data_IF_270162963363
#
_entry.id   IF_270162963363
#
_cell.length_a   1.000
_cell.length_b   1.000
_cell.length_c   1.000
_cell.angle_alpha   90.00
_cell.angle_beta   90.00
_cell.angle_gamma   90.00
#
_symmetry.space_group_name_H-M   'P 1'
#
loop_
_entity.id
_entity.type
_entity.pdbx_description
1 polymer ?
#
# COMPACT_ATOMS: atom_id res chain seq x y z
N UNK A 1 -50.55 -14.42 20.91
CA UNK A 1 -50.73 -13.69 19.40
C UNK A 1 -50.11 -12.20 19.25
N UNK A 2 -48.98 -12.14 18.93
CA UNK A 2 -47.94 -12.39 17.97
C UNK A 2 -46.23 -11.57 18.16
N UNK A 3 -45.64 -12.23 18.41
CA UNK A 3 -44.28 -11.47 18.93
C UNK A 3 -44.22 -11.19 17.95
N UNK A 4 -43.26 -10.14 16.69
CA UNK A 4 -42.24 -9.76 15.94
C UNK A 4 -41.16 -9.14 16.95
N UNK A 5 -39.68 -9.49 17.12
CA UNK A 5 -39.04 -10.91 16.17
C UNK A 5 -38.53 -9.77 15.58
N UNK A 6 -37.09 -9.48 15.79
CA UNK A 6 -36.08 -9.02 15.56
C UNK A 6 -35.56 -7.85 15.99
N UNK A 7 -34.57 -8.61 17.17
CA UNK A 7 -33.37 -8.20 17.51
C UNK A 7 -32.09 -8.12 17.08
N UNK A 8 -31.59 -7.93 16.04
CA UNK A 8 -30.28 -7.92 15.17
C UNK A 8 -29.13 -6.35 15.55
N UNK A 9 -29.02 -6.65 17.06
CA UNK A 9 -28.03 -5.99 17.44
C UNK A 9 -27.27 -7.11 18.29
N UNK A 10 -25.70 -7.30 17.90
CA UNK A 10 -24.77 -6.18 17.23
C UNK A 10 -23.59 -7.54 17.05
N UNK A 11 -22.89 -7.09 16.20
CA UNK A 11 -21.37 -7.58 15.96
C UNK A 11 -20.36 -6.58 16.49
N UNK A 12 -20.53 -5.40 17.03
CA UNK A 12 -19.09 -4.29 17.29
C UNK A 12 -17.63 -5.43 17.52
N UNK A 13 -17.00 -5.19 16.59
CA UNK A 13 -15.98 -5.33 16.71
C UNK A 13 -15.44 -5.61 17.83
N UNK A 14 -15.21 -7.00 18.76
CA UNK A 14 -14.90 -7.21 20.08
C UNK A 14 -12.93 -6.65 20.10
N UNK A 15 -13.08 -5.90 20.88
CA UNK A 15 -11.61 -5.64 21.64
C UNK A 15 -10.44 -6.81 21.66
N UNK A 16 -9.45 -7.09 20.95
CA UNK A 16 -8.69 -8.16 21.45
C UNK A 16 -7.65 -7.61 22.42
N UNK A 17 -7.10 -8.12 23.47
CA UNK A 17 -6.32 -8.26 24.16
C UNK A 17 -4.68 -8.03 24.06
N UNK A 18 -4.66 -7.22 23.98
CA UNK A 18 -2.73 -6.60 23.32
C UNK A 18 -1.75 -7.15 24.76
N UNK A 19 -0.64 -7.26 24.09
CA UNK A 19 0.73 -7.89 25.10
C UNK A 19 1.70 -7.08 24.17
N UNK A 20 2.57 -6.07 24.98
CA UNK A 20 3.36 -5.39 24.38
C UNK A 20 3.85 -4.19 25.09
N UNK A 21 4.96 -3.23 24.86
CA UNK A 21 5.62 -3.61 23.51
C UNK A 21 6.52 -4.97 24.11
N UNK A 22 6.70 -5.61 23.07
CA UNK A 22 6.92 -6.94 22.68
C UNK A 22 9.16 -6.51 23.09
N UNK A 23 9.64 -6.77 23.35
CA UNK A 23 11.24 -6.58 23.70
C UNK A 23 12.15 -6.81 22.82
N UNK A 24 12.61 -6.00 21.71
CA UNK A 24 13.36 -6.46 21.02
C UNK A 24 15.15 -6.35 21.43
N UNK A 25 15.64 -7.83 22.00
CA UNK A 25 16.35 -8.01 22.63
C UNK A 25 17.99 -8.30 22.11
N UNK A 26 17.84 -7.84 20.85
CA UNK A 26 19.19 -8.07 19.40
C UNK A 26 18.96 -6.96 18.45
N UNK A 27 20.01 -6.09 17.91
CA UNK A 27 19.98 -5.50 16.76
C UNK A 27 19.42 -6.11 15.82
N UNK A 28 18.39 -5.02 14.59
CA UNK A 28 18.42 -5.88 13.49
C UNK A 28 19.72 -6.37 12.73
N UNK A 29 19.69 -7.29 11.79
CA UNK A 29 20.86 -8.05 11.08
C UNK A 29 21.29 -9.19 12.46
N UNK A 30 21.00 -9.14 13.76
CA UNK A 30 21.37 -10.03 14.32
C UNK A 30 21.07 -11.56 13.73
N UNK A 31 21.94 -12.37 14.02
CA UNK A 31 21.78 -14.02 14.01
C UNK A 31 20.51 -14.48 14.51
N UNK A 32 20.51 -14.35 16.28
CA UNK A 32 19.08 -14.67 17.13
C UNK A 32 17.72 -14.63 16.22
N UNK A 33 17.56 -13.30 15.17
CA UNK A 33 16.44 -12.74 14.98
C UNK A 33 14.99 -12.25 16.06
N UNK A 34 15.93 -12.14 17.58
CA UNK A 34 14.73 -11.49 18.16
C UNK A 34 15.13 -10.05 18.11
N UNK A 35 14.18 -9.64 17.01
CA UNK A 35 14.31 -8.41 16.60
C UNK A 35 12.96 -8.36 15.81
N UNK A 36 11.86 -7.09 15.23
CA UNK A 36 11.00 -7.41 14.47
C UNK A 36 11.28 -7.76 13.16
N UNK A 37 10.23 -8.60 12.69
CA UNK A 37 11.03 -8.86 11.16
C UNK A 37 10.85 -7.76 10.21
N UNK A 38 11.45 -7.50 9.15
CA UNK A 38 11.48 -6.30 8.30
C UNK A 38 11.36 -4.96 9.27
N UNK A 39 12.11 -4.68 10.28
CA UNK A 39 12.32 -3.86 11.10
C UNK A 39 12.71 -2.77 10.69
N UNK A 40 12.40 -1.16 10.17
CA UNK A 40 13.06 -0.11 9.59
C UNK A 40 14.42 0.38 10.27
N UNK A 41 15.24 0.72 8.75
CA UNK A 41 16.80 1.33 8.78
C UNK A 41 16.30 3.02 9.63
N UNK A 42 15.45 3.22 9.58
CA UNK A 42 15.63 4.75 10.15
C UNK A 42 15.91 4.90 11.64
N UNK A 43 16.32 5.71 11.85
CA UNK A 43 16.81 6.48 12.82
C UNK A 43 15.31 6.97 12.99
N UNK A 44 14.46 6.50 14.33
CA UNK A 44 13.11 6.77 14.05
C UNK A 44 12.92 7.93 15.78
N UNK A 45 14.24 7.54 16.23
CA UNK A 45 13.88 8.29 17.56
C UNK A 45 14.54 9.79 17.55
N UNK A 46 15.38 10.02 16.63
CA UNK A 46 16.04 11.08 15.90
C UNK A 46 14.89 12.04 15.17
N UNK A 47 14.16 11.65 14.48
CA UNK A 47 13.16 12.13 13.62
C UNK A 47 11.87 12.39 14.74
N UNK A 48 11.77 11.44 16.49
CA UNK A 48 11.17 11.76 16.92
C UNK A 48 9.28 10.79 17.11
N UNK A 49 9.70 9.58 16.45
CA UNK A 49 8.84 8.20 16.17
C UNK A 49 9.65 7.21 17.17
N UNK A 50 8.51 6.30 17.06
CA UNK A 50 9.04 4.81 17.47
C UNK A 50 8.70 3.74 16.64
N UNK A 51 9.34 3.14 16.74
CA UNK A 51 8.54 1.04 16.34
C UNK A 51 8.36 0.70 16.97
N UNK A 52 7.16 0.13 17.68
CA UNK A 52 7.18 -0.78 18.67
C UNK A 52 6.34 -1.98 17.77
N UNK A 53 6.66 -3.47 18.63
CA UNK A 53 5.72 -4.50 18.20
C UNK A 53 5.01 -4.81 19.30
N UNK A 54 4.04 -5.30 19.09
CA UNK A 54 2.62 -6.01 20.01
C UNK A 54 2.51 -6.89 19.47
N UNK A 55 1.56 -7.92 20.08
CA UNK A 55 1.04 -9.26 19.94
C UNK A 55 -0.75 -8.85 20.34
N UNK A 56 -1.70 -9.23 19.79
CA UNK A 56 -2.90 -8.86 20.34
C UNK A 56 -3.62 -10.61 20.14
N UNK A 57 -4.52 -10.54 21.05
CA UNK A 57 -5.27 -11.81 20.46
C UNK A 57 -6.97 -11.88 20.53
N UNK A 58 -7.70 -12.54 20.54
CA UNK A 58 -8.82 -12.60 20.28
C UNK A 58 -10.00 -13.89 19.74
N UNK A 59 -10.93 -14.33 19.68
CA UNK A 59 -11.58 -14.90 18.78
C UNK A 59 -12.33 -14.07 17.72
N UNK A 60 -12.08 -14.92 16.31
CA UNK A 60 -12.21 -14.58 15.40
C UNK A 60 -13.70 -15.62 14.58
N UNK A 61 -14.34 -15.05 13.21
CA UNK A 61 -15.14 -15.86 12.38
C UNK A 61 -14.59 -15.72 11.55
N UNK A 62 -15.40 -17.13 10.54
CA UNK A 62 -14.92 -17.38 9.47
C UNK A 62 -16.44 -16.94 8.48
N UNK A 63 -16.08 -16.22 7.30
CA UNK A 63 -16.90 -15.55 6.52
C UNK A 63 -17.03 -16.31 5.21
N UNK A 64 -18.38 -16.43 4.84
CA UNK A 64 -18.75 -16.15 3.44
C UNK A 64 -18.40 -14.88 2.75
N UNK A 65 -17.91 -14.45 1.75
CA UNK A 65 -17.68 -13.67 1.40
C UNK A 65 -17.96 -13.74 -0.31
N UNK A 66 -19.73 -13.44 -0.15
CA UNK A 66 -19.62 -13.37 -1.95
C UNK A 66 -19.53 -11.71 -2.23
N UNK A 67 -19.12 -11.60 -3.69
CA UNK A 67 -18.75 -10.20 -4.27
C UNK A 67 -20.11 -9.31 -4.16
N UNK A 68 -19.46 -7.94 -3.58
CA UNK A 68 -20.33 -6.83 -3.56
C UNK A 68 -21.62 -6.99 -2.53
N UNK A 69 -21.52 -8.14 -1.85
CA UNK A 69 -22.57 -8.41 -0.97
C UNK A 69 -21.73 -8.58 0.74
N UNK A 70 -22.63 -8.13 1.61
CA UNK A 70 -22.09 -8.44 3.32
C UNK A 70 -21.98 -9.74 3.56
N UNK A 71 -21.01 -10.14 4.09
CA UNK A 71 -20.87 -11.93 4.71
C UNK A 71 -21.69 -12.22 5.46
N UNK A 72 -21.92 -13.29 5.41
CA UNK A 72 -22.36 -14.28 6.25
C UNK A 72 -21.48 -14.76 6.87
N UNK A 73 -21.70 -15.26 8.80
CA UNK A 73 -20.43 -16.20 9.10
C UNK A 73 -20.98 -17.75 9.40
N UNK A 74 -19.98 -18.44 8.80
CA UNK A 74 -19.84 -19.60 8.60
C UNK A 74 -19.31 -20.89 9.97
N UNK A 75 -18.57 -19.98 10.73
CA UNK A 75 -18.24 -20.43 12.17
C UNK A 75 -17.20 -19.29 12.84
N UNK A 76 -17.83 -19.43 14.19
CA UNK A 76 -17.33 -18.42 15.30
C UNK A 76 -16.57 -18.85 16.39
N UNK A 77 -16.16 -17.61 17.04
CA UNK A 77 -15.52 -18.21 18.57
C UNK A 77 -13.89 -19.28 18.62
N UNK A 78 -13.52 -19.03 16.96
CA UNK A 78 -12.12 -19.27 16.68
C UNK A 78 -10.78 -18.47 17.50
N UNK A 79 -10.50 -18.93 18.24
CA UNK A 79 -9.03 -18.29 19.13
C UNK A 79 -8.16 -18.18 17.97
N UNK A 80 -7.22 -16.70 18.30
CA UNK A 80 -6.14 -16.05 17.52
C UNK A 80 -5.45 -15.44 18.26
N UNK A 81 -4.13 -15.53 17.84
CA UNK A 81 -3.20 -14.71 18.30
C UNK A 81 -2.02 -14.46 17.15
N UNK A 82 -2.08 -12.89 17.08
CA UNK A 82 -1.21 -12.17 15.73
C UNK A 82 -0.66 -10.94 16.33
N UNK A 83 0.35 -10.33 15.16
CA UNK A 83 1.04 -8.92 15.50
C UNK A 83 0.76 -8.16 14.80
N UNK A 84 0.92 -6.68 15.72
CA UNK A 84 0.91 -5.37 14.90
C UNK A 84 2.36 -4.89 15.14
N UNK A 85 3.02 -4.03 14.02
CA UNK A 85 3.97 -3.09 14.29
C UNK A 85 3.10 -1.96 13.96
N UNK A 86 4.06 -1.17 14.76
CA UNK A 86 3.45 0.36 15.26
C UNK A 86 4.65 1.26 15.04
N UNK A 87 4.64 2.32 14.31
CA UNK A 87 5.43 3.07 13.72
C UNK A 87 4.48 4.84 14.02
N UNK A 88 4.85 5.31 15.19
CA UNK A 88 4.00 6.43 15.30
C UNK A 88 4.82 7.66 16.31
N UNK A 89 4.54 8.83 16.03
CA UNK A 89 5.64 10.33 16.73
C UNK A 89 5.29 9.78 18.33
N UNK A 90 6.03 10.23 19.17
CA UNK A 90 6.41 9.67 20.48
C UNK A 90 5.29 11.16 21.53
N UNK A 91 5.03 12.09 20.69
CA UNK A 91 4.03 13.04 21.29
C UNK A 91 3.26 13.63 20.79
N UNK A 92 2.27 13.66 21.61
CA UNK A 92 1.06 14.15 20.31
C UNK A 92 1.24 15.25 19.29
N UNK A 93 1.56 16.43 20.08
CA UNK A 93 2.44 17.36 18.66
C UNK A 93 2.83 17.33 17.50
N UNK A 94 3.47 15.86 17.55
CA UNK A 94 3.72 15.57 16.16
C UNK A 94 2.77 14.99 15.41
N UNK A 95 1.54 14.67 16.58
CA UNK A 95 0.44 13.68 15.37
C UNK A 95 -0.58 14.36 14.73
N UNK A 96 -0.68 13.84 13.71
CA UNK A 96 -1.89 14.34 13.06
C UNK A 96 -3.01 14.28 12.88
N UNK A 97 -3.66 13.19 13.70
CA UNK A 97 -4.72 12.45 14.34
C UNK A 97 -4.94 11.11 13.50
N UNK A 98 -4.38 11.40 12.17
CA UNK A 98 -4.57 9.99 11.45
C UNK A 98 -3.79 8.69 11.81
N UNK A 99 -4.25 7.25 11.89
CA UNK A 99 -3.52 6.31 11.83
C UNK A 99 -3.58 5.32 10.61
N UNK A 100 -2.72 4.87 10.26
CA UNK A 100 -2.75 4.36 8.69
C UNK A 100 -2.78 3.19 9.21
N UNK A 101 -3.62 1.86 8.64
CA UNK A 101 -3.46 0.47 9.18
C UNK A 101 -3.10 -0.65 8.26
N UNK A 102 -2.55 -1.01 7.98
CA UNK A 102 -1.35 -1.56 6.58
C UNK A 102 -2.40 -3.26 7.09
N UNK A 103 -3.09 -3.34 6.01
CA UNK A 103 -3.01 -5.05 5.70
C UNK A 103 -1.84 -5.40 5.16
N UNK A 104 -1.00 -5.90 6.10
CA UNK A 104 0.52 -6.43 5.49
C UNK A 104 0.49 -7.09 4.56
N UNK A 105 1.11 -6.93 3.24
CA UNK A 105 1.32 -7.56 2.27
C UNK A 105 2.22 -9.08 2.68
N UNK A 106 1.76 -10.25 2.53
CA UNK A 106 2.32 -11.52 2.12
C UNK A 106 2.33 -12.30 0.85
N UNK A 107 2.71 -11.83 -0.25
CA UNK A 107 2.68 -12.48 -1.84
C UNK A 107 4.11 -12.94 -2.28
N UNK A 108 5.18 -11.82 -1.42
CA UNK A 108 6.51 -12.62 -1.20
C UNK A 108 6.93 -13.85 -0.23
N UNK A 109 5.98 -14.23 0.43
CA UNK A 109 6.14 -15.07 1.45
C UNK A 109 6.26 -14.87 3.08
N UNK A 110 6.65 -13.88 3.43
CA UNK A 110 7.04 -13.42 4.30
C UNK A 110 6.30 -11.85 4.72
N UNK A 111 5.85 -11.15 5.80
CA UNK A 111 5.14 -9.85 6.25
C UNK A 111 6.25 -8.72 5.46
N UNK A 112 5.43 -7.98 4.24
CA UNK A 112 6.34 -6.86 3.71
C UNK A 112 5.13 -5.59 3.93
N UNK A 113 5.33 -4.72 4.42
CA UNK A 113 5.24 -3.12 4.68
C UNK A 113 5.19 -2.53 3.39
N UNK A 114 4.62 -2.52 2.57
CA UNK A 114 4.95 -1.88 1.32
C UNK A 114 4.66 -0.47 1.15
N UNK A 115 2.88 -0.17 1.82
CA UNK A 115 2.65 1.16 2.35
C UNK A 115 3.67 2.07 3.00
N UNK A 116 3.87 1.65 4.05
CA UNK A 116 4.94 1.97 5.23
C UNK A 116 6.87 2.48 4.09
N UNK A 117 6.91 1.51 3.21
CA UNK A 117 8.39 1.77 3.12
C UNK A 117 8.27 2.57 1.44
N UNK A 118 6.96 2.54 0.94
CA UNK A 118 6.40 3.79 -0.53
C UNK A 118 6.73 5.18 0.08
N UNK A 119 6.48 5.50 1.41
CA UNK A 119 5.84 6.48 1.71
C UNK A 119 6.51 7.48 3.25
N UNK A 120 7.14 6.52 3.36
CA UNK A 120 8.00 6.49 4.74
C UNK A 120 8.21 7.73 5.36
N UNK A 121 8.75 8.37 4.61
CA UNK A 121 9.68 10.10 4.72
C UNK A 121 8.20 10.97 4.36
N UNK A 122 7.10 10.86 4.28
CA UNK A 122 6.55 11.82 3.84
C UNK A 122 5.11 11.17 5.36
N UNK A 123 4.73 10.40 5.40
CA UNK A 123 4.26 9.54 6.88
C UNK A 123 4.88 10.24 8.24
N UNK A 124 6.20 10.21 8.39
CA UNK A 124 7.09 10.29 9.31
C UNK A 124 6.52 12.36 8.93
N UNK A 125 7.21 13.18 8.01
CA UNK A 125 6.97 14.64 8.02
C UNK A 125 5.92 15.32 8.22
N UNK A 126 4.57 14.32 8.02
CA UNK A 126 3.20 15.15 8.11
C UNK A 126 2.58 14.32 9.48
N UNK A 127 3.13 13.66 9.90
CA UNK A 127 2.80 13.02 11.46
C UNK A 127 1.99 12.20 11.50
N UNK A 128 1.96 10.95 10.55
CA UNK A 128 1.13 10.04 10.71
C UNK A 128 1.24 8.95 11.63
N UNK A 129 0.42 8.16 12.19
CA UNK A 129 1.09 7.02 12.68
C UNK A 129 0.62 5.63 11.88
N UNK A 130 1.30 4.96 11.68
CA UNK A 130 1.45 3.72 11.00
C UNK A 130 1.22 2.54 12.54
N UNK A 131 0.34 1.39 11.45
CA UNK A 131 -0.40 -0.02 12.04
C UNK A 131 -0.36 -1.02 11.03
N UNK A 132 1.26 -1.61 11.19
CA UNK A 132 1.09 -2.91 9.89
C UNK A 132 0.53 -4.16 10.52
N UNK A 133 -0.52 -4.70 9.56
CA UNK A 133 -1.46 -6.21 10.83
C UNK A 133 -0.86 -7.60 10.20
N UNK A 134 -0.32 -8.00 10.46
CA UNK A 134 -0.31 -9.55 10.18
C UNK A 134 -1.38 -10.58 10.17
N UNK A 135 -2.39 -10.25 9.24
CA UNK A 135 -3.52 -11.01 9.60
C UNK A 135 -3.36 -12.35 8.88
N UNK A 136 -2.26 -12.88 7.60
CA UNK A 136 -2.47 -13.80 7.12
C UNK A 136 -1.84 -14.77 7.24
N UNK A 137 -1.79 -15.99 7.27
CA UNK A 137 -1.68 -17.53 7.81
C UNK A 137 -0.33 -17.45 7.01
N UNK A 138 -0.08 -16.68 5.73
CA UNK A 138 1.56 -17.24 4.95
C UNK A 138 2.64 -16.25 5.99
N UNK A 139 2.08 -15.22 5.98
CA UNK A 139 3.20 -14.15 6.51
C UNK A 139 3.60 -15.21 8.00
N UNK A 140 2.88 -15.66 8.99
CA UNK A 140 2.52 -16.11 10.24
C UNK A 140 3.16 -17.57 10.49
N UNK A 141 2.36 -18.27 9.25
CA UNK A 141 2.75 -20.17 9.71
C UNK A 141 3.56 -20.18 7.67
N UNK A 142 3.78 -19.58 7.39
CA UNK A 142 4.60 -19.93 5.99
C UNK A 142 6.11 -19.92 6.19
N UNK A 143 7.00 -20.77 5.16
CA UNK A 143 8.32 -21.04 5.38
C UNK A 143 9.14 -20.16 5.55
N UNK A 144 8.28 -19.03 5.09
CA UNK A 144 9.50 -17.50 5.74
C UNK A 144 8.63 -16.30 6.70
N UNK A 145 7.79 -17.06 7.01
CA UNK A 145 6.48 -16.73 7.62
C UNK A 145 7.15 -16.53 9.80
N UNK A 146 6.67 -15.44 10.29
CA UNK A 146 7.50 -15.04 11.63
C UNK A 146 7.53 -16.47 12.20
N UNK A 147 7.00 -16.78 12.53
CA UNK A 147 7.19 -18.43 13.33
C UNK A 147 8.29 -19.14 12.65
N UNK A 148 8.48 -19.89 11.60
CA UNK A 148 9.97 -20.04 10.74
C UNK A 148 10.90 -19.41 10.81
N UNK A 149 11.15 -17.62 10.90
CA UNK A 149 11.80 -16.83 10.99
C UNK A 149 12.73 -16.97 12.23
N UNK A 150 12.08 -16.59 13.28
CA UNK A 150 11.99 -16.50 14.82
C UNK A 150 11.05 -17.48 15.36
N UNK A 151 11.29 -18.69 15.66
CA UNK A 151 10.69 -19.37 16.69
C UNK A 151 10.39 -19.19 17.95
N UNK A 152 11.80 -18.58 18.44
CA UNK A 152 11.34 -18.26 19.74
C UNK A 152 10.39 -17.08 20.22
N UNK A 153 10.58 -16.11 19.47
CA UNK A 153 10.07 -14.84 19.03
C UNK A 153 8.65 -15.30 19.09
N UNK A 154 8.23 -15.72 18.26
CA UNK A 154 7.15 -15.62 17.21
C UNK A 154 5.94 -16.93 17.98
N UNK A 155 6.81 -18.21 18.26
CA UNK A 155 5.60 -19.59 18.06
C UNK A 155 4.65 -20.02 19.26
N UNK A 156 4.02 -18.63 19.75
CA UNK A 156 2.86 -18.51 20.35
C UNK A 156 2.14 -18.07 19.28
N UNK A 157 2.13 -17.80 17.92
CA UNK A 157 1.56 -16.84 17.03
C UNK A 157 0.62 -17.70 16.31
N UNK A 158 -0.98 -17.89 16.07
CA UNK A 158 -2.22 -18.48 15.49
C UNK A 158 -2.96 -17.60 15.02
N UNK A 159 -3.43 -17.83 13.97
CA UNK A 159 -4.13 -17.07 12.89
C UNK A 159 -5.44 -18.27 12.39
N UNK A 160 -4.91 -19.70 12.68
CA UNK A 160 -5.72 -20.79 12.28
C UNK A 160 -6.83 -21.86 13.17
N UNK A 161 -6.47 -21.28 14.69
CA UNK A 161 -7.39 -21.80 15.69
C UNK A 161 -6.76 -23.63 15.80
N UNK A 162 -5.48 -23.65 16.29
CA UNK A 162 -4.85 -25.27 16.25
C UNK A 162 -4.60 -25.91 14.58
N UNK A 163 -4.99 -25.43 13.36
CA UNK A 163 -5.39 -25.72 12.42
C UNK A 163 -6.50 -25.81 12.12
N UNK A 164 -7.66 -25.79 13.15
CA UNK A 164 -8.91 -25.89 12.50
C UNK A 164 -9.49 -25.35 11.01
N UNK A 165 -8.68 -24.19 10.81
CA UNK A 165 -9.21 -23.35 9.62
C UNK A 165 -7.87 -23.28 8.89
N UNK A 166 -7.90 -23.88 7.83
CA UNK A 166 -6.77 -24.49 7.00
C UNK A 166 -6.31 -23.17 5.89
N UNK A 167 -7.02 -21.98 5.67
CA UNK A 167 -6.97 -20.91 4.92
C UNK A 167 -7.03 -19.67 5.68
N UNK A 168 -7.44 -18.29 5.37
CA UNK A 168 -6.98 -17.03 5.81
C UNK A 168 -8.67 -16.69 6.49
N UNK A 169 -9.03 -17.49 6.88
CA UNK A 169 -10.33 -17.36 7.07
C UNK A 169 -10.97 -16.39 8.25
N UNK A 170 -9.76 -16.16 8.95
CA UNK A 170 -9.65 -15.75 10.14
C UNK A 170 -9.66 -13.78 10.07
N UNK A 171 -8.73 -13.60 9.06
CA UNK A 171 -7.99 -12.56 8.86
C UNK A 171 -8.70 -11.22 8.83
N UNK A 172 -10.27 -11.17 7.91
CA UNK A 172 -11.08 -10.33 8.38
C UNK A 172 -11.05 -10.05 9.64
N UNK A 173 -11.47 -10.59 10.53
CA UNK A 173 -11.77 -10.64 12.07
C UNK A 173 -10.54 -9.95 12.83
N UNK A 174 -9.50 -10.62 12.47
CA UNK A 174 -7.65 -10.12 12.97
C UNK A 174 -7.64 -9.09 12.13
N UNK A 175 -7.94 -8.47 11.09
CA UNK A 175 -7.70 -7.10 11.11
C UNK A 175 -8.36 -6.26 11.27
N UNK A 176 -10.04 -5.76 11.57
CA UNK A 176 -10.70 -5.24 12.36
C UNK A 176 -10.34 -5.26 13.22
N UNK A 177 -10.28 -6.65 14.86
CA UNK A 177 -9.56 -6.32 15.76
C UNK A 177 -8.42 -5.60 16.18
N UNK A 178 -7.58 -5.37 14.84
CA UNK A 178 -6.00 -4.53 15.26
C UNK A 178 -6.74 -3.41 15.32
N UNK A 179 -7.81 -2.82 13.97
CA UNK A 179 -8.00 -1.45 14.36
C UNK A 179 -9.40 -1.04 15.72
N UNK A 180 -10.31 -2.66 15.62
CA UNK A 180 -10.44 -1.87 17.31
C UNK A 180 -9.87 -1.81 18.52
N UNK A 181 -7.84 -2.55 18.41
CA UNK A 181 -7.20 -2.01 19.44
C UNK A 181 -6.56 -0.23 19.97
N UNK A 182 -6.98 0.16 18.11
CA UNK A 182 -6.54 1.63 18.20
C UNK A 182 -7.72 2.43 18.93
N UNK A 183 -9.25 1.64 18.93
CA UNK A 183 -10.00 2.77 19.25
C UNK A 183 -10.49 2.31 20.46
N UNK A 184 -10.65 1.30 20.91
CA UNK A 184 -10.90 0.61 22.25
C UNK A 184 -9.91 -0.43 22.94
N UNK A 185 -8.57 0.36 23.17
CA UNK A 185 -7.67 -0.77 24.08
C UNK A 185 -7.88 -1.28 25.27
N UNK A 186 -7.84 -2.50 25.12
CA UNK A 186 -7.46 -3.72 26.37
C UNK A 186 -6.52 -4.33 26.19
N UNK A 187 -5.72 -3.69 27.62
CA UNK A 187 -4.17 -4.32 27.62
C UNK A 187 -2.90 -2.62 27.61
N UNK A 188 -2.19 -3.64 26.43
CA UNK A 188 -1.43 -2.49 26.16
C UNK A 188 -2.22 -1.34 24.83
N UNK A 189 -1.60 -0.05 25.39
CA UNK A 189 -2.08 1.09 24.72
C UNK A 189 -1.36 1.43 23.43
N UNK A 190 -1.36 0.77 22.28
CA UNK A 190 -0.69 0.63 21.09
C UNK A 190 0.01 1.88 20.45
N UNK A 191 -0.97 2.89 20.42
CA UNK A 191 -0.87 4.64 20.21
C UNK A 191 -0.25 5.10 21.36
N UNK A 192 0.42 4.54 22.75
CA UNK A 192 0.73 5.58 23.81
C UNK A 192 -0.09 6.78 24.25
N UNK A 193 -1.83 6.53 24.00
CA UNK A 193 -2.42 7.64 24.33
C UNK A 193 -2.43 9.00 23.35
N UNK A 194 -1.86 8.55 22.11
CA UNK A 194 -1.80 9.69 21.05
C UNK A 194 -3.72 9.65 20.55
N UNK A 195 -3.88 11.15 20.89
CA UNK A 195 -5.17 11.65 19.98
C UNK A 195 -5.93 10.93 18.78
N UNK A 196 -6.27 9.56 18.58
CA UNK A 196 -6.80 9.29 17.28
C UNK A 196 -8.15 10.40 16.71
N UNK A 197 -7.97 10.65 15.54
CA UNK A 197 -9.77 10.73 15.16
C UNK A 197 -9.90 10.21 13.76
N UNK A 198 -9.00 9.74 13.40
CA UNK A 198 -9.28 8.74 11.77
C UNK A 198 -8.16 7.65 11.95
N UNK A 199 -9.14 6.55 11.39
CA UNK A 199 -8.68 5.30 11.49
C UNK A 199 -8.61 4.63 9.40
N UNK A 200 -7.57 5.09 9.08
CA UNK A 200 -8.00 4.62 7.62
C UNK A 200 -7.16 3.40 7.16
N UNK A 201 -7.94 2.27 6.54
CA UNK A 201 -7.38 1.13 6.18
C UNK A 201 -6.59 1.23 4.92
N UNK A 202 -5.44 0.59 4.38
CA UNK A 202 -4.70 0.66 3.65
C UNK A 202 -3.78 -0.92 2.99
N UNK A 203 -3.49 -0.72 2.15
CA UNK A 203 -3.03 -1.65 1.41
C UNK A 203 -2.52 -2.02 0.04
N UNK A 204 -1.67 -2.84 -0.27
CA UNK A 204 -1.01 -3.02 -1.83
C UNK A 204 -0.99 -4.62 -2.06
N UNK A 205 -1.49 -4.41 -3.42
CA UNK A 205 -1.49 -5.65 -4.03
C UNK A 205 -2.57 -7.00 -3.51
N UNK A 206 -1.72 -7.55 -3.01
CA UNK A 206 -2.66 -8.93 -2.64
C UNK A 206 -3.47 -8.11 -1.49
N UNK A 207 -3.18 -7.55 -0.74
CA UNK A 207 -4.14 -6.83 0.40
C UNK A 207 -4.64 -5.84 0.29
N UNK A 208 -4.46 -5.25 -1.07
CA UNK A 208 -5.83 -4.28 -1.64
C UNK A 208 -6.92 -5.17 -1.98
N UNK A 209 -6.76 -6.17 -2.45
CA UNK A 209 -7.89 -7.01 -3.24
C UNK A 209 -8.53 -7.90 -2.01
N UNK A 210 -7.50 -8.16 -0.73
CA UNK A 210 -8.37 -8.40 0.83
C UNK A 210 -9.27 -7.34 0.88
N UNK A 211 -8.60 -6.25 0.67
CA UNK A 211 -9.34 -4.97 1.30
C UNK A 211 -10.58 -4.43 0.14
N UNK A 212 -10.73 -5.05 -0.24
CA UNK A 212 -11.74 -4.65 -2.02
C UNK A 212 -12.88 -5.89 -1.07
N UNK A 213 -12.66 -7.04 -0.93
CA UNK A 213 -13.23 -7.87 -0.07
C UNK A 213 -14.15 -7.53 1.72
N UNK A 214 -12.88 -7.01 1.72
CA UNK A 214 -13.34 -6.28 3.58
C UNK A 214 -14.59 -5.10 3.01
N UNK A 215 -13.72 -4.41 2.35
CA UNK A 215 -14.98 -3.24 2.63
C UNK A 215 -16.37 -3.72 1.56
N UNK A 216 -16.40 -4.54 0.47
CA UNK A 216 -17.75 -4.72 0.13
C UNK A 216 -18.51 -5.90 1.22
N UNK A 217 -17.57 -6.65 2.15
CA UNK A 217 -18.42 -7.90 2.56
C UNK A 217 -18.39 -7.97 4.30
N UNK A 218 -17.45 -7.16 5.03
CA UNK A 218 -16.82 -6.91 6.31
C UNK A 218 -17.40 -5.36 6.67
N UNK A 219 -16.89 -4.69 5.65
CA UNK A 219 -17.53 -3.19 6.47
C UNK A 219 -18.65 -2.97 7.40
N UNK A 220 -19.71 -3.02 6.43
CA UNK A 220 -21.18 -3.49 6.96
C UNK A 220 -21.27 -3.94 8.25
N UNK A 221 -20.69 -4.79 8.33
CA UNK A 221 -20.61 -5.92 9.64
C UNK A 221 -19.61 -5.06 11.34
N UNK A 222 -18.49 -4.64 10.45
CA UNK A 222 -17.02 -4.50 11.49
C UNK A 222 -17.43 -2.78 11.96
N UNK A 223 -17.76 -1.79 10.54
CA UNK A 223 -17.59 -0.38 10.89
C UNK A 223 -16.18 0.13 11.55
N UNK A 224 -15.25 0.03 11.92
CA UNK A 224 -14.29 0.19 12.49
C UNK A 224 -13.06 1.21 11.74
N UNK A 225 -13.57 1.11 10.35
CA UNK A 225 -12.32 2.26 9.84
C UNK A 225 -13.35 3.47 8.85
N UNK A 226 -12.54 4.44 8.80
CA UNK A 226 -13.17 5.83 8.46
C UNK A 226 -12.92 6.13 6.80
N UNK A 227 -11.92 5.19 6.37
CA UNK A 227 -11.49 5.58 4.84
C UNK A 227 -10.56 4.13 4.35
N UNK A 228 -10.41 4.37 3.20
CA UNK A 228 -9.54 3.43 2.72
C UNK A 228 -8.34 3.64 1.47
N UNK A 229 -7.17 3.14 1.56
CA UNK A 229 -6.52 3.75 0.09
C UNK A 229 -6.04 2.25 0.01
N UNK A 230 -6.64 2.10 -1.43
CA UNK A 230 -6.38 1.18 -2.15
C UNK A 230 -5.28 1.16 -3.13
N UNK A 231 -4.14 0.67 -3.10
CA UNK A 231 -3.02 0.59 -4.49
C UNK A 231 -2.39 -0.36 -4.84
N UNK A 232 -1.74 -0.35 -5.96
CA UNK A 232 -1.63 -1.46 -6.71
C UNK A 232 -2.57 -2.79 -6.90
N UNK A 233 -3.60 -2.03 -7.68
CA UNK A 233 -4.50 -2.67 -7.35
C UNK A 233 -5.09 -4.24 -8.30
N UNK A 234 -5.88 -5.12 -7.58
CA UNK A 234 -6.67 -6.08 -8.20
C UNK A 234 -7.50 -5.86 -8.41
N UNK A 235 -7.71 -5.79 -9.73
CA UNK A 235 -9.34 -6.10 -10.00
C UNK A 235 -10.46 -6.47 -9.72
N UNK A 236 -11.02 -5.04 -8.68
CA UNK A 236 -12.31 -6.00 -7.65
C UNK A 236 -13.78 -4.59 -8.26
N UNK A 237 -14.47 -4.96 -8.49
CA UNK A 237 -15.72 -3.51 -8.41
C UNK A 237 -15.70 -3.24 -6.73
N UNK A 238 -15.92 -2.12 -6.07
CA UNK A 238 -16.82 -1.76 -4.91
C UNK A 238 -18.06 -1.55 -5.21
N UNK A 239 -18.61 -2.27 -4.34
CA UNK A 239 -20.61 -2.08 -3.45
C UNK A 239 -20.63 -0.21 -3.49
N UNK A 240 -21.48 0.07 -4.16
CA UNK A 240 -21.85 1.84 -4.09
C UNK A 240 -22.86 2.44 -2.92
N UNK A 241 -23.83 1.17 -2.25
CA UNK A 241 -24.66 1.48 -0.98
C UNK A 241 -23.91 2.04 0.06
N UNK A 242 -22.35 1.93 0.35
CA UNK A 242 -21.55 2.23 1.69
C UNK A 242 -21.30 3.77 1.24
N UNK A 243 -21.16 4.02 2.22
CA UNK A 243 -20.71 5.88 2.64
C UNK A 243 -19.57 5.79 3.35
N UNK A 244 -18.63 4.72 3.62
CA UNK A 244 -17.25 5.16 3.45
C UNK A 244 -16.41 5.30 2.45
N UNK A 245 -15.39 6.46 2.57
CA UNK A 245 -14.28 6.83 1.85
C UNK A 245 -13.35 6.12 1.04
N UNK A 246 -13.38 5.93 -0.16
CA UNK A 246 -12.13 4.56 -1.09
C UNK A 246 -11.38 5.74 -2.00
N UNK A 247 -10.26 5.54 -2.36
CA UNK A 247 -9.16 6.14 -2.71
C UNK A 247 -8.91 4.74 -3.36
N UNK A 248 -8.90 4.57 -4.59
CA UNK A 248 -7.76 3.65 -5.20
C UNK A 248 -6.50 4.76 -6.01
N UNK A 249 -5.32 3.80 -6.43
CA UNK A 249 -4.30 4.32 -7.13
C UNK A 249 -3.93 2.93 -7.89
N UNK A 250 -3.65 2.97 -9.25
CA UNK A 250 -3.47 1.76 -10.01
C UNK A 250 -2.17 2.61 -11.12
N UNK A 251 -1.47 1.49 -11.39
CA UNK A 251 -0.66 1.65 -12.69
C UNK A 251 -0.73 0.74 -13.97
N UNK A 252 -0.26 1.36 -14.87
CA UNK A 252 -0.28 0.55 -16.14
C UNK A 252 -0.42 -1.35 -15.82
N UNK A 253 0.53 -1.77 -15.14
CA UNK A 253 0.79 -3.01 -14.69
C UNK A 253 -0.76 -3.88 -14.03
N UNK A 254 -0.89 -2.93 -13.77
CA UNK A 254 -2.78 -3.08 -12.62
C UNK A 254 -3.80 -3.33 -13.82
N UNK A 255 -3.86 -2.46 -14.72
CA UNK A 255 -4.36 -2.34 -16.04
C UNK A 255 -4.14 -3.17 -16.30
N UNK A 256 -3.07 -3.56 -17.53
CA UNK A 256 -3.27 -4.76 -17.91
C UNK A 256 -2.73 -6.17 -17.79
N UNK A 257 -2.43 -6.47 -16.33
CA UNK A 257 -2.40 -7.61 -16.20
C UNK A 257 -3.68 -8.17 -14.88
N UNK A 258 -3.98 -7.32 -14.23
CA UNK A 258 -4.39 -7.56 -12.96
C UNK A 258 -6.03 -7.44 -12.72
N UNK A 259 -6.54 -6.88 -14.05
CA UNK A 259 -8.09 -6.87 -14.18
C UNK A 259 -8.55 -5.62 -13.90
N UNK A 260 -7.67 -4.45 -13.44
CA UNK A 260 -8.38 -3.24 -12.68
C UNK A 260 -9.09 -2.37 -14.12
N UNK A 261 -8.95 -2.53 -15.81
CA UNK A 261 -9.88 -1.76 -16.52
C UNK A 261 -10.89 -2.62 -16.74
N UNK A 262 -11.54 -3.37 -16.18
CA UNK A 262 -12.64 -4.18 -15.75
C UNK A 262 -13.43 -4.11 -14.54
N UNK A 263 -12.37 -3.67 -13.75
CA UNK A 263 -13.01 -3.15 -12.16
C UNK A 263 -13.63 -1.43 -12.13
N UNK A 264 -13.21 -0.76 -13.39
CA UNK A 264 -13.15 0.29 -13.14
C UNK A 264 -14.70 1.03 -12.84
N UNK A 265 -15.08 2.08 -12.11
CA UNK A 265 -16.03 2.30 -11.69
C UNK A 265 -15.84 4.01 -11.97
N UNK A 266 -16.85 4.78 -12.08
CA UNK A 266 -17.02 6.23 -12.26
C UNK A 266 -16.69 6.84 -10.80
N UNK A 267 -15.98 7.85 -10.54
CA UNK A 267 -15.41 8.62 -9.47
C UNK A 267 -16.75 8.88 -8.72
N UNK A 268 -17.20 9.06 -7.53
CA UNK A 268 -18.61 9.57 -7.07
C UNK A 268 -17.59 10.27 -5.87
N UNK A 269 -19.05 10.44 -4.76
CA UNK A 269 -18.94 11.01 -3.57
C UNK A 269 -18.42 10.41 -2.59
N UNK A 270 -17.98 8.83 -2.85
CA UNK A 270 -17.41 7.90 -1.78
C UNK A 270 -16.16 7.04 -2.98
N UNK A 271 -16.16 7.18 -3.81
CA UNK A 271 -14.83 6.71 -4.87
C UNK A 271 -14.26 7.47 -5.77
N UNK A 272 -13.00 7.87 -5.64
CA UNK A 272 -11.87 8.34 -6.58
C UNK A 272 -10.72 7.14 -6.53
N UNK A 273 -10.59 7.20 -8.29
CA UNK A 273 -9.53 6.08 -8.27
C UNK A 273 -8.53 7.11 -9.58
N UNK A 274 -7.12 7.06 -9.60
CA UNK A 274 -6.25 7.77 -10.32
C UNK A 274 -5.46 6.39 -10.79
N UNK A 275 -5.44 6.87 -11.86
CA UNK A 275 -4.36 5.67 -12.63
C UNK A 275 -3.20 6.73 -13.25
N UNK A 276 -2.43 5.80 -13.18
CA UNK A 276 -0.58 6.31 -13.05
C UNK A 276 -0.17 5.74 -14.11
N UNK A 277 0.17 6.60 -15.42
CA UNK A 277 0.84 6.20 -16.91
C UNK A 277 2.35 5.70 -16.53
N UNK A 278 2.84 5.19 -17.03
CA UNK A 278 3.76 4.53 -17.03
C UNK A 278 4.30 4.08 -15.74
N UNK A 279 3.65 4.10 -14.98
CA UNK A 279 4.45 3.24 -13.85
C UNK A 279 3.41 1.81 -13.58
N UNK A 280 4.72 1.18 -13.23
CA UNK A 280 4.50 -0.64 -12.80
C UNK A 280 4.26 -0.89 -11.73
N UNK A 281 3.82 -2.49 -10.92
CA UNK A 281 2.93 -2.61 -9.69
C UNK A 281 4.39 -2.85 -9.00
N UNK A 282 5.68 -3.57 -9.31
CA UNK A 282 7.31 -3.11 -8.65
C UNK A 282 7.67 -2.10 -9.19
N UNK A 283 7.83 -1.22 -8.41
CA UNK A 283 8.63 0.10 -9.33
C UNK A 283 10.39 0.23 -8.80
N UNK A 284 10.96 0.84 -9.25
CA UNK A 284 12.49 1.17 -8.75
C UNK A 284 12.58 1.69 -7.60
N UNK A 285 11.75 2.84 -7.27
CA UNK A 285 12.28 3.61 -5.69
C UNK A 285 12.20 2.70 -4.44
N UNK A 286 11.31 1.77 -4.73
CA UNK A 286 11.06 0.40 -3.59
C UNK A 286 12.19 -0.39 -3.41
N UNK A 287 12.94 -0.80 -4.76
CA UNK A 287 13.99 -1.81 -4.72
C UNK A 287 14.83 -1.85 -3.76
N UNK A 288 15.66 -0.72 -3.63
CA UNK A 288 16.90 -0.95 -2.84
C UNK A 288 16.72 -1.29 -1.49
N UNK A 289 15.44 -0.02 -1.13
CA UNK A 289 15.65 -0.78 0.59
C UNK A 289 14.79 -1.99 0.70
N UNK A 290 14.00 -2.80 0.03
CA UNK A 290 13.46 -3.97 -0.26
C UNK A 290 14.87 -4.81 -0.02
N UNK A 291 15.85 -4.49 -0.82
CA UNK A 291 17.34 -5.66 -1.24
C UNK A 291 17.37 -5.56 0.20
N UNK A 292 17.85 -4.27 0.77
CA UNK A 292 18.39 -4.16 2.18
C UNK A 292 18.35 -4.71 3.17
N UNK A 293 16.23 -4.67 3.20
CA UNK A 293 15.53 -5.69 4.42
C UNK A 293 15.76 -6.88 4.19
N UNK A 294 15.70 -7.62 2.99
CA UNK A 294 15.23 -9.29 3.00
C UNK A 294 17.15 -9.75 3.40
N UNK A 295 18.14 -9.04 2.98
CA UNK A 295 18.94 -9.40 2.95
C UNK A 295 19.48 -9.63 4.23
N UNK A 296 19.01 -8.51 5.15
CA UNK A 296 19.36 -8.44 6.46
C UNK A 296 18.74 -9.79 7.41
N UNK A 297 17.74 -9.98 6.61
CA UNK A 297 16.76 -10.60 7.84
C UNK A 297 16.96 -12.44 6.84
N UNK A 298 17.86 -12.45 5.79
CA UNK A 298 17.82 -13.71 5.62
C UNK A 298 16.14 -14.01 4.99
N UNK A 299 16.14 -13.55 4.06
CA UNK A 299 14.39 -13.79 3.88
C UNK A 299 14.51 -13.81 1.80
N UNK A 300 13.83 -14.21 0.99
CA UNK A 300 14.00 -14.86 0.05
C UNK A 300 14.06 -13.08 -1.09
N UNK A 301 14.96 -12.41 -1.54
CA UNK A 301 14.92 -11.23 -2.12
C UNK A 301 14.11 -11.47 -3.39
N UNK A 302 13.96 -10.15 -4.14
CA UNK A 302 13.34 -10.14 -5.02
C UNK A 302 14.33 -10.66 -6.29
N UNK A 303 14.53 -10.94 -7.70
CA UNK A 303 14.81 -10.68 -8.50
C UNK A 303 14.55 -10.47 -9.82
N UNK A 304 14.80 -9.11 -10.28
CA UNK A 304 14.12 -8.32 -11.32
C UNK A 304 15.60 -8.59 -12.95
N UNK A 305 16.45 -8.95 -12.46
CA UNK A 305 17.34 -9.82 -13.23
C UNK A 305 17.05 -10.53 -13.69
N UNK A 306 16.17 -11.72 -13.78
CA UNK A 306 15.54 -12.92 -14.03
C UNK A 306 14.38 -12.62 -15.37
N UNK A 307 14.46 -11.10 -15.55
CA UNK A 307 12.75 -10.76 -16.68
C UNK A 307 13.31 -10.43 -17.88
N UNK A 308 13.12 -10.93 -18.80
CA UNK A 308 13.16 -11.71 -20.02
C UNK A 308 13.12 -10.58 -21.18
N UNK A 309 12.28 -9.67 -21.18
CA UNK A 309 11.58 -8.89 -21.98
C UNK A 309 12.04 -7.34 -22.32
N UNK A 310 12.57 -7.18 -21.10
CA UNK A 310 12.88 -5.38 -20.94
C UNK A 310 13.38 -5.75 -19.45
N UNK A 311 14.90 -4.69 -19.68
CA UNK A 311 14.98 -4.41 -18.00
C UNK A 311 13.99 -3.89 -17.31
N UNK A 312 14.08 -4.73 -16.46
CA UNK A 312 12.89 -4.37 -14.97
C UNK A 312 12.72 -3.50 -14.44
N UNK A 313 11.49 -2.94 -13.53
CA UNK A 313 11.39 -1.48 -12.61
C UNK A 313 11.28 -0.56 -14.06
N UNK A 314 10.14 0.02 -13.80
CA UNK A 314 9.83 0.98 -14.05
C UNK A 314 10.25 2.64 -13.31
N UNK A 315 10.88 3.69 -13.65
CA UNK A 315 11.52 4.77 -12.65
C UNK A 315 10.20 5.76 -12.67
N UNK A 316 8.99 5.34 -12.98
CA UNK A 316 7.99 6.27 -12.74
C UNK A 316 7.28 6.29 -11.15
N UNK A 317 7.76 7.24 -10.59
CA UNK A 317 7.40 7.12 -9.16
C UNK A 317 6.13 7.31 -8.48
N UNK A 318 5.34 6.51 -8.81
CA UNK A 318 3.98 6.13 -8.65
C UNK A 318 3.65 6.77 -6.32
N UNK A 319 4.86 6.41 -6.48
CA UNK A 319 4.50 6.86 -4.74
C UNK A 319 4.31 8.37 -4.57
N UNK A 320 4.63 9.18 -5.63
CA UNK A 320 4.66 10.59 -5.44
C UNK A 320 3.07 10.72 -5.35
N UNK A 321 1.98 10.53 -5.83
CA UNK A 321 0.74 10.26 -6.25
C UNK A 321 0.20 9.71 -4.91
N UNK A 322 0.92 8.78 -4.26
CA UNK A 322 0.09 7.94 -3.44
C UNK A 322 0.53 8.79 -1.44
N UNK A 323 1.47 9.71 -2.20
CA UNK A 323 2.14 10.34 -0.89
C UNK A 323 0.58 12.06 -0.87
N UNK A 324 0.50 12.10 -1.75
CA UNK A 324 -0.75 13.24 -2.04
C UNK A 324 -2.00 12.73 -1.63
N UNK A 325 -2.33 11.17 -1.93
CA UNK A 325 -3.69 10.44 -1.75
C UNK A 325 -3.96 10.27 -0.36
N UNK A 326 -3.09 10.21 0.65
CA UNK A 326 -3.02 10.16 2.33
C UNK A 326 -2.99 11.19 2.78
N UNK A 327 -2.71 12.91 2.12
CA UNK A 327 -3.47 14.12 2.65
C UNK A 327 -4.75 14.03 2.00
N UNK A 328 -4.95 13.69 0.85
CA UNK A 328 -6.68 14.00 0.45
C UNK A 328 -7.67 12.84 1.16
N UNK A 329 -7.19 11.84 1.44
CA UNK A 329 -8.28 11.25 2.16
C UNK A 329 -8.46 11.12 3.56
N UNK A 330 -7.34 11.92 3.98
CA UNK A 330 -7.12 12.47 5.58
C UNK A 330 -8.33 13.72 5.60
N UNK A 331 -9.10 14.59 4.19
CA UNK A 331 -9.03 15.37 4.56
C UNK A 331 -10.68 15.03 4.23
N UNK A 332 -10.99 14.34 3.27
CA UNK A 332 -11.89 13.72 2.61
C UNK A 332 -12.78 12.93 4.01
N UNK A 333 -12.22 12.60 4.99
CA UNK A 333 -12.94 11.46 6.00
C UNK A 333 -13.24 12.82 6.98
N UNK A 334 -12.40 13.39 7.15
CA UNK A 334 -12.55 14.43 8.28
C UNK A 334 -13.71 15.76 8.21
N UNK A 335 -13.58 16.05 6.89
CA UNK A 335 -14.86 17.36 6.35
C UNK A 335 -15.51 17.58 5.39
N UNK A 336 -15.30 16.33 4.70
CA UNK A 336 -15.88 15.91 3.72
C UNK A 336 -15.32 16.45 1.92
N UNK A 337 -14.18 16.95 2.10
CA UNK A 337 -13.64 17.52 1.20
C UNK A 337 -13.08 16.96 -0.18
N UNK A 338 -13.68 16.90 -0.78
CA UNK A 338 -13.22 15.24 -2.21
C UNK A 338 -11.99 15.68 -2.44
N UNK A 339 -11.09 14.56 -2.89
CA UNK A 339 -10.01 14.65 -4.12
C UNK A 339 -10.75 14.69 -4.95
N UNK A 340 -9.45 15.65 -5.71
CA UNK A 340 -9.50 16.33 -7.41
C UNK A 340 -9.67 14.85 -8.26
N UNK A 341 -10.52 14.77 -9.17
CA UNK A 341 -10.82 13.88 -10.46
C UNK A 341 -9.55 13.30 -11.24
N UNK A 342 -8.89 12.82 -11.59
CA UNK A 342 -8.08 12.55 -12.59
C UNK A 342 -8.70 11.86 -14.11
N UNK A 343 -7.60 12.44 -14.76
CA UNK A 343 -7.90 11.37 -16.28
C UNK A 343 -7.27 10.10 -16.17
N UNK A 344 -8.16 9.24 -17.02
CA UNK A 344 -7.46 7.29 -16.85
C UNK A 344 -6.61 7.43 -17.70
N UNK A 345 -6.11 6.37 -17.98
CA UNK A 345 -5.10 5.62 -18.86
C UNK A 345 -5.88 5.36 -20.04
N UNK A 346 -5.48 5.68 -21.00
CA UNK A 346 -6.23 5.78 -22.44
C UNK A 346 -6.39 3.86 -22.75
N UNK A 347 -7.51 3.52 -23.22
CA UNK A 347 -7.56 1.85 -23.40
C UNK A 347 -8.38 1.55 -24.72
N UNK A 348 -7.12 1.11 -25.59
CA UNK A 348 -7.84 1.00 -26.59
C UNK A 348 -8.59 -0.43 -27.15
N UNK A 349 -8.34 -1.49 -26.27
CA UNK A 349 -9.01 -2.72 -26.05
C UNK A 349 -9.27 -3.08 -24.80
N UNK A 350 -10.30 -2.89 -24.40
CA UNK A 350 -10.47 -3.63 -22.82
C UNK A 350 -10.35 -5.26 -22.68
N UNK A 351 -10.03 -5.87 -23.60
CA UNK A 351 -9.00 -7.36 -23.82
C UNK A 351 -10.07 -8.69 -23.97
N UNK A 352 -10.09 -9.56 -23.60
CA UNK A 352 -8.52 -10.36 -23.56
C UNK A 352 -7.62 -10.24 -24.71
N UNK A 353 -6.30 -9.72 -24.91
CA UNK A 353 -5.48 -9.10 -23.75
C UNK A 353 -6.02 -7.48 -23.80
N UNK A 354 -6.09 -6.66 -22.53
CA UNK A 354 -5.96 -5.53 -22.15
C UNK A 354 -4.89 -4.53 -23.11
N UNK A 355 -5.33 -3.64 -24.04
CA UNK A 355 -4.24 -3.16 -24.89
C UNK A 355 -4.40 -1.65 -24.29
N UNK A 356 -3.23 -0.62 -23.98
CA UNK A 356 -3.45 0.60 -23.44
C UNK A 356 -2.97 1.53 -24.90
N UNK A 357 -3.45 2.90 -24.80
CA UNK A 357 -3.38 3.64 -25.86
C UNK A 357 -1.88 4.05 -25.92
N UNK A 358 -0.77 4.48 -26.71
CA UNK A 358 0.34 4.63 -26.80
C UNK A 358 1.21 5.43 -27.63
N UNK A 359 1.58 6.64 -27.39
CA UNK A 359 2.74 8.09 -28.43
C UNK A 359 3.69 6.93 -29.72
N UNK A 360 3.85 7.59 -30.17
CA UNK A 360 4.85 6.95 -31.00
C UNK A 360 6.26 6.46 -30.32
N UNK A 361 6.50 7.17 -29.18
CA UNK A 361 7.00 6.85 -28.32
C UNK A 361 7.25 5.75 -27.41
N UNK A 362 6.12 5.14 -27.70
CA UNK A 362 5.30 3.81 -26.83
C UNK A 362 5.23 4.26 -24.81
N UNK A 363 4.79 5.38 -25.05
CA UNK A 363 4.36 5.94 -23.74
C UNK A 363 2.92 5.98 -23.81
N UNK A 364 2.54 5.34 -22.56
CA UNK A 364 0.57 5.21 -22.07
C UNK A 364 0.55 6.88 -22.47
N UNK A 365 -1.03 7.10 -23.00
CA UNK A 365 -1.51 8.46 -23.26
C UNK A 365 -2.54 8.41 -21.78
N UNK A 366 -3.25 9.37 -21.65
CA UNK A 366 -4.19 9.37 -20.36
C UNK A 366 -3.62 9.55 -19.02
N UNK A 367 -4.45 9.49 -18.21
CA UNK A 367 -3.85 9.49 -16.69
C UNK A 367 -3.12 10.23 -16.22
N UNK A 368 -2.73 10.00 -14.72
CA UNK A 368 -2.07 10.88 -14.19
C UNK A 368 -0.24 10.87 -14.60
N UNK A 369 0.40 11.84 -15.42
CA UNK A 369 1.26 12.01 -16.49
C UNK A 369 2.43 12.61 -15.21
N UNK A 370 3.25 11.94 -14.64
CA UNK A 370 4.47 12.16 -13.81
C UNK A 370 5.61 13.03 -14.91
N UNK A 371 6.02 13.66 -14.68
CA UNK A 371 7.55 14.26 -14.88
C UNK A 371 8.29 12.87 -15.75
N UNK A 372 8.28 12.25 -15.63
CA UNK A 372 9.19 10.96 -16.26
C UNK A 372 8.47 10.24 -17.22
N UNK A 373 6.83 10.61 -17.08
CA UNK A 373 6.11 9.95 -18.37
C UNK A 373 6.11 11.16 -19.87
N UNK A 374 5.53 12.52 -19.04
CA UNK A 374 5.22 13.28 -20.07
C UNK A 374 6.72 14.25 -20.36
N UNK A 375 7.60 14.23 -19.70
CA UNK A 375 9.23 14.64 -19.89
C UNK A 375 10.03 13.45 -20.37
N UNK A 376 9.83 12.40 -21.51
CA UNK A 376 10.45 11.28 -21.21
C UNK A 376 12.11 11.12 -21.58
N UNK A 377 12.40 10.46 -20.59
CA UNK A 377 14.37 10.54 -20.91
C UNK A 377 14.27 8.65 -21.23
N UNK A 378 13.25 8.37 -21.25
CA UNK A 378 13.10 6.73 -21.25
C UNK A 378 11.63 6.41 -21.64
N UNK A 379 11.68 4.86 -21.92
CA UNK A 379 10.28 4.68 -21.92
C UNK A 379 9.96 3.62 -20.87
N UNK A 380 9.44 4.32 -19.75
CA UNK A 380 8.76 3.68 -18.98
C UNK A 380 7.16 2.92 -18.78
N UNK A 381 7.30 1.39 -19.02
CA UNK A 381 5.95 1.07 -18.65
C UNK A 381 5.76 -0.57 -18.04
N UNK A 382 4.58 -0.95 -17.58
CA UNK A 382 3.79 -1.37 -16.80
C UNK A 382 4.08 -3.10 -17.50
N UNK A 383 4.95 -3.28 -18.49
CA UNK A 383 5.13 -4.92 -19.46
C UNK A 383 6.78 -5.26 -18.61
N UNK A 384 6.38 -6.56 -18.43
CA UNK A 384 7.30 -7.06 -18.44
C UNK A 384 7.09 -9.14 -18.33
N UNK A 385 8.03 -9.92 -18.76
CA UNK A 385 8.09 -11.24 -18.44
C UNK A 385 8.79 -12.07 -18.14
N UNK A 386 8.90 -13.13 -17.90
CA UNK A 386 10.42 -13.93 -16.89
C UNK A 386 9.25 -14.94 -15.62
N UNK A 387 10.85 -15.43 -15.44
CA UNK A 387 9.87 -15.89 -13.99
C UNK A 387 9.52 -15.42 -12.89
N UNK A 388 8.88 -16.00 -11.76
CA UNK A 388 7.98 -15.47 -10.54
C UNK A 388 7.14 -14.55 -11.44
N UNK A 389 7.83 -13.16 -10.35
CA UNK A 389 6.95 -12.11 -10.24
C UNK A 389 7.21 -10.90 -11.25
N UNK A 390 8.14 -11.56 -12.26
CA UNK A 390 8.70 -10.72 -13.60
C UNK A 390 7.09 -9.83 -14.10
N UNK A 391 6.34 -10.17 -14.57
CA UNK A 391 5.33 -9.55 -14.86
C UNK A 391 4.85 -7.99 -14.32
N UNK A 392 5.35 -8.04 -12.51
CA UNK A 392 4.30 -6.98 -12.05
C UNK A 392 5.63 -6.20 -12.38
N UNK A 393 6.94 -6.13 -12.94
CA UNK A 393 8.33 -5.49 -12.56
C UNK A 393 7.69 -4.40 -13.52
N UNK A 394 7.34 -4.48 -14.44
CA UNK A 394 7.57 -3.19 -15.69
C UNK A 394 8.58 -2.99 -16.04
N UNK A 395 8.95 -1.75 -16.87
CA UNK A 395 10.44 -1.65 -17.63
C UNK A 395 10.97 -0.65 -17.35
N UNK A 396 11.70 -0.27 -17.88
CA UNK A 396 12.19 1.32 -18.05
C UNK A 396 13.50 1.02 -19.09
N UNK A 397 13.32 1.50 -20.31
CA UNK A 397 14.58 1.53 -21.28
C UNK A 397 15.11 2.99 -22.03
N UNK A 398 15.77 3.29 -21.50
CA UNK A 398 16.65 4.69 -21.91
C UNK A 398 16.50 4.76 -23.16
N UNK A 399 16.26 6.23 -23.32
CA UNK A 399 16.56 6.60 -25.26
C UNK A 399 18.30 7.13 -24.84
N UNK A 400 18.21 6.73 -26.41
CA UNK A 400 19.48 6.85 -26.97
C UNK A 400 20.03 8.66 -27.07
N UNK A 401 21.58 8.82 -27.48
CA UNK A 401 21.60 10.36 -27.09
C UNK A 401 21.11 11.01 -28.04
N UNK A 402 20.56 10.25 -29.41
CA UNK A 402 20.12 11.19 -30.64
C UNK A 402 19.16 11.60 -30.77
N UNK A 403 18.06 10.68 -30.17
CA UNK A 403 16.31 10.86 -29.63
C UNK A 403 16.62 11.78 -28.64
N UNK A 404 17.60 11.99 -27.29
CA UNK A 404 17.31 12.97 -25.95
C UNK A 404 17.69 14.34 -26.69
N UNK A 405 18.98 14.59 -27.50
CA UNK A 405 19.21 15.76 -28.18
C UNK A 405 18.08 16.33 -29.61
N UNK A 406 17.48 15.27 -29.87
CA UNK A 406 16.37 15.92 -30.64
C UNK A 406 14.89 16.29 -29.74
N UNK A 407 14.64 15.62 -28.70
CA UNK A 407 13.62 15.77 -27.86
C UNK A 407 14.08 16.97 -26.66
N UNK A 408 15.23 17.51 -26.37
CA UNK A 408 15.68 18.23 -25.59
C UNK A 408 16.93 19.11 -26.41
N UNK A 409 17.37 19.70 -26.94
CA UNK A 409 18.37 20.61 -27.78
C UNK A 409 19.39 21.42 -26.43
N UNK A 410 18.71 21.42 -25.38
CA UNK A 410 19.72 22.22 -24.43
C UNK A 410 19.37 21.28 -23.32
N UNK A 411 19.80 22.00 -21.79
CA UNK A 411 19.80 21.45 -20.79
C UNK A 411 18.48 22.44 -20.00
N UNK A 412 18.44 23.72 -20.58
CA UNK A 412 17.35 24.46 -20.04
C UNK A 412 16.22 24.55 -20.58
N UNK A 413 16.03 23.66 -21.72
CA UNK A 413 14.36 23.54 -22.33
C UNK A 413 14.10 21.90 -21.31
N UNK A 414 14.94 21.12 -21.25
CA UNK A 414 14.24 20.13 -20.43
C UNK A 414 13.95 20.20 -18.89
N UNK A 415 14.86 20.72 -18.19
CA UNK A 415 14.33 21.06 -16.75
C UNK A 415 13.35 22.44 -16.85
N UNK A 416 13.12 23.31 -18.08
CA UNK A 416 12.02 23.95 -17.73
C UNK A 416 10.84 23.07 -18.23
N UNK A 417 11.00 22.02 -19.33
CA UNK A 417 10.08 21.33 -19.48
C UNK A 417 9.30 20.23 -18.29
N UNK A 418 10.14 20.25 -17.73
CA UNK A 418 10.20 19.14 -16.01
C UNK A 418 9.69 19.46 -15.21
N UNK A 419 9.60 21.29 -15.03
CA UNK A 419 9.20 22.23 -13.64
C UNK A 419 7.84 22.86 -14.29
N UNK A 420 7.42 22.81 -15.84
CA UNK A 420 6.42 22.82 -15.92
C UNK A 420 4.81 22.04 -15.40
N UNK A 421 5.45 20.25 -15.90
CA UNK A 421 4.71 19.86 -15.70
C UNK A 421 4.80 19.15 -14.55
N UNK A 422 5.69 19.40 -13.61
CA UNK A 422 5.70 19.01 -12.24
C UNK A 422 4.89 20.12 -11.36
N UNK A 423 4.70 21.18 -12.02
CA UNK A 423 4.07 22.31 -11.18
C UNK A 423 2.49 22.34 -11.62
N UNK A 424 2.26 21.29 -12.73
CA UNK A 424 0.78 21.42 -13.15
C UNK A 424 0.19 20.10 -12.41
N UNK A 425 0.90 19.43 -11.97
CA UNK A 425 0.89 17.97 -11.16
C UNK A 425 0.38 18.51 -10.17
N UNK A 426 1.44 19.51 -9.37
CA UNK A 426 1.30 19.90 -7.69
C UNK A 426 0.07 21.02 -7.72
N UNK A 427 -0.02 21.94 -8.85
CA UNK A 427 -1.45 22.33 -8.77
C UNK A 427 -2.86 21.77 -8.94
N UNK A 428 -2.44 21.04 -9.60
CA UNK A 428 -3.38 19.40 -10.08
C UNK A 428 -4.21 18.95 -8.79
N UNK A 429 -2.87 18.91 -7.64
CA UNK A 429 -2.74 18.54 -6.73
C UNK A 429 -2.72 16.37 -6.18
N UNK A 430 -2.04 16.05 -7.64
CA UNK A 430 -1.74 15.48 -7.82
C UNK A 430 -0.53 14.50 -7.52
N UNK A 431 0.55 15.30 -6.84
CA UNK A 431 2.03 15.12 -6.16
C UNK A 431 2.01 16.37 -4.39
N UNK A 432 2.99 16.36 -3.89
CA UNK A 432 3.22 16.86 -2.79
C UNK A 432 3.97 18.25 -2.95
N UNK A 433 3.92 19.56 -2.58
CA UNK A 433 5.33 20.14 -3.12
C UNK A 433 6.80 19.67 -2.37
N UNK A 434 7.08 18.22 -1.87
CA UNK A 434 8.31 17.79 -1.68
C UNK A 434 8.74 16.73 -2.65
N UNK A 435 7.09 16.26 -3.44
CA UNK A 435 7.74 15.28 -4.44
C UNK A 435 8.09 16.33 -5.91
N UNK A 436 7.10 17.39 -5.59
CA UNK A 436 7.28 18.31 -6.98
C UNK A 436 9.02 18.96 -6.91
N UNK A 437 9.69 19.48 -5.62
CA UNK A 437 10.91 19.79 -5.36
C UNK A 437 11.64 18.44 -5.55
N UNK A 438 11.80 17.67 -5.44
CA UNK A 438 12.44 16.29 -5.69
C UNK A 438 12.58 15.71 -7.45
N UNK A 439 11.45 15.88 -7.52
CA UNK A 439 11.60 16.02 -9.68
C UNK A 439 12.41 17.26 -10.09
N UNK A 440 12.29 18.17 -9.91
CA UNK A 440 12.94 19.24 -10.05
C UNK A 440 14.11 19.38 -10.06
N UNK A 441 14.76 18.61 -9.04
CA UNK A 441 15.68 19.05 -8.24
C UNK A 441 16.54 17.70 -9.32
N UNK A 442 16.53 16.66 -9.51
CA UNK A 442 16.57 15.62 -10.32
C UNK A 442 16.70 16.47 -11.27
N UNK A 443 15.85 16.89 -12.37
CA UNK A 443 15.79 17.25 -13.47
C UNK A 443 17.28 18.14 -13.86
N UNK A 444 17.19 18.88 -12.44
CA UNK A 444 18.69 20.04 -12.80
C UNK A 444 19.54 20.11 -12.94
N UNK A 445 20.16 18.45 -11.60
CA UNK A 445 21.30 17.79 -11.49
C UNK A 445 21.39 16.94 -12.55
N UNK A 446 20.68 16.25 -13.72
CA UNK A 446 21.05 15.26 -14.46
C UNK A 446 21.14 15.82 -15.48
N UNK A 447 21.94 15.59 -17.14
CA UNK A 447 23.10 15.46 -17.94
C UNK A 447 22.13 15.88 -19.23
N UNK A 448 21.20 15.49 -18.88
CA UNK A 448 19.82 15.66 -20.24
C UNK A 448 20.28 16.87 -20.52
N UNK A 449 20.61 16.76 -22.93
CA UNK A 449 20.35 18.39 -23.18
C UNK A 449 21.45 18.95 -22.69
N UNK A 450 22.96 18.32 -21.93
CA UNK A 450 23.83 19.31 -21.85
C UNK A 450 24.77 18.99 -22.67
N UNK A 451 25.86 19.58 -23.33
CA UNK A 451 26.99 18.98 -24.31
C UNK A 451 27.52 18.55 -23.90
N UNK A 452 28.27 17.41 -24.12
CA UNK A 452 29.31 16.35 -23.76
C UNK A 452 30.28 17.47 -23.86
N UNK A 453 31.12 17.12 -22.58
CA UNK A 453 32.34 18.10 -22.26
C UNK A 453 33.47 17.05 -23.02
#
# INVERSE_FOLDING_TARGET
MAAFGGTAAAALVPSPTVTGPIPANAPPGDPSHDYPQVATPLDLASLGYVEEEYFFSGTANVYNTPPLTTATVLSSGHPYKSRVIVRRPTSAAKFNGTVLVEWVNVTSGYNNDVMFRASQDHLIRAGYAYVGVSAQRVGIHGPAGLIAWSPARYGTLDVTDHGTVGNDGLSYDVFSQAAQAIRTPVGASILGGLPVQRVVAIGASQSQGRLVTYHNSIHKIAEVFDGYVLYLGLGGKLRTDLGVKVFKVDTETDLLFLGEVAARQDDSDHLRTWEVAGASHVAFSDFALRVLLVTRDSLPPPTPQLCTQQPALSHTPAFHVLNAVYEHVSRWVTDGTPPPTAPRVNVLSAGPPVVLERTSLGLSTGGIQLSQQAVPTAVDNGVNSGPGLCFLYGSHTPFDAATLSRLYPNHGSYVSAVSHVTNDNLAAGYILPEDAQADMQAAAQSDIGKKSR
#
